data_IF_768506446106
#
_entry.id   IF_768506446106
#
_cell.length_a   1.000
_cell.length_b   1.000
_cell.length_c   1.000
_cell.angle_alpha   90.00
_cell.angle_beta   90.00
_cell.angle_gamma   90.00
#
_symmetry.space_group_name_H-M   'P 1'
#
loop_
_entity.id
_entity.type
_entity.pdbx_description
1 polymer ?
#
# COMPACT_ATOMS: atom_id res chain seq x y z
N UNK A 1 26.54 -6.32 9.04
CA UNK A 1 25.82 -6.94 7.81
C UNK A 1 24.68 -7.09 6.91
N UNK A 2 23.54 -6.73 8.22
CA UNK A 2 22.35 -5.91 7.69
C UNK A 2 21.73 -5.07 6.85
N UNK A 3 22.59 -3.87 6.50
CA UNK A 3 22.24 -2.86 5.75
C UNK A 3 22.82 -3.52 4.31
N UNK A 4 23.69 -3.79 4.00
CA UNK A 4 24.14 -3.73 2.74
C UNK A 4 22.77 -5.15 2.16
N UNK A 5 22.60 -6.14 3.45
CA UNK A 5 21.74 -6.62 2.55
C UNK A 5 20.64 -6.33 2.23
N UNK A 6 19.76 -5.23 3.02
CA UNK A 6 18.68 -4.11 3.14
C UNK A 6 19.22 -3.59 1.63
N UNK A 7 19.87 -2.85 1.41
CA UNK A 7 20.30 -2.47 -0.09
C UNK A 7 20.19 -3.47 -0.96
N UNK A 8 20.36 -4.88 -1.19
CA UNK A 8 20.58 -5.42 -1.87
C UNK A 8 18.81 -5.67 -2.05
N UNK A 9 17.66 -5.94 -0.94
CA UNK A 9 16.72 -6.34 -1.26
C UNK A 9 15.84 -4.92 -1.87
N UNK A 10 16.25 -3.84 -1.35
CA UNK A 10 15.35 -2.43 -2.32
C UNK A 10 15.60 -1.86 -3.90
N UNK A 11 17.10 -3.02 -4.01
CA UNK A 11 17.31 -2.99 -5.42
C UNK A 11 16.92 -3.59 -6.30
N UNK A 12 16.47 -4.97 -5.57
CA UNK A 12 16.46 -6.18 -6.69
C UNK A 12 14.94 -6.75 -6.61
N UNK A 13 14.16 -5.48 -5.37
CA UNK A 13 12.72 -6.72 -5.11
C UNK A 13 11.34 -6.34 -6.52
N UNK A 14 11.53 -7.84 -6.73
CA UNK A 14 10.60 -7.96 -7.35
C UNK A 14 9.36 -8.82 -7.25
N UNK A 15 8.22 -8.96 -8.05
CA UNK A 15 7.14 -9.78 -8.36
C UNK A 15 7.59 -11.05 -8.69
N UNK A 16 6.90 -12.43 -8.52
CA UNK A 16 7.30 -13.92 -8.41
C UNK A 16 7.50 -13.83 -10.52
N UNK A 17 6.27 -13.03 -11.06
CA UNK A 17 6.55 -12.83 -12.51
C UNK A 17 7.31 -12.28 -12.83
N UNK A 18 8.78 -11.69 -11.87
CA UNK A 18 9.76 -10.72 -12.48
C UNK A 18 9.48 -9.14 -12.70
N UNK A 19 8.14 -8.72 -12.74
CA UNK A 19 8.05 -7.36 -12.36
C UNK A 19 8.01 -6.53 -12.02
N UNK A 20 8.59 -5.38 -11.85
CA UNK A 20 8.77 -4.44 -10.43
C UNK A 20 7.12 -4.04 -9.80
N UNK A 21 7.22 -3.90 -8.45
CA UNK A 21 6.77 -3.51 -7.37
C UNK A 21 6.32 -1.68 -8.04
N UNK A 22 4.97 -1.13 -7.00
CA UNK A 22 5.19 -0.17 -7.62
C UNK A 22 5.98 0.67 -5.84
N UNK A 23 6.10 1.56 -7.08
CA UNK A 23 7.05 2.73 -5.65
C UNK A 23 6.35 2.81 -4.15
N UNK A 24 4.99 2.89 -3.89
CA UNK A 24 4.00 2.74 -3.04
C UNK A 24 4.08 1.33 -2.21
N UNK A 25 4.23 0.28 -2.92
CA UNK A 25 4.66 -1.40 -2.26
C UNK A 25 6.32 -1.33 -1.72
N UNK A 26 7.59 -0.61 -2.27
CA UNK A 26 8.67 -0.37 -1.71
C UNK A 26 8.49 0.24 -0.03
N UNK A 27 7.52 1.04 -0.50
CA UNK A 27 7.33 1.85 1.02
C UNK A 27 6.83 1.24 2.08
N UNK A 28 5.97 0.37 1.83
CA UNK A 28 5.17 -0.39 2.78
C UNK A 28 6.28 -1.69 3.25
N UNK A 29 6.87 -1.81 2.50
CA UNK A 29 8.11 -3.08 3.01
C UNK A 29 9.22 -2.82 4.09
N UNK A 30 9.20 -1.50 3.20
CA UNK A 30 10.48 -0.38 3.98
C UNK A 30 9.69 -0.51 5.86
N UNK A 31 8.14 -0.21 6.19
CA UNK A 31 7.85 0.27 7.12
C UNK A 31 7.46 -0.90 7.76
N UNK A 32 7.38 -2.22 7.22
CA UNK A 32 7.29 -3.80 7.56
C UNK A 32 8.80 -4.42 8.05
N UNK A 33 9.23 -4.00 7.61
CA UNK A 33 10.84 -4.13 7.66
C UNK A 33 10.97 -3.14 9.06
N UNK A 34 10.56 -1.79 9.67
CA UNK A 34 11.17 -1.15 10.34
C UNK A 34 10.62 -1.52 11.48
N UNK A 35 9.09 -1.67 11.63
CA UNK A 35 8.72 -2.49 12.52
C UNK A 35 9.26 -3.55 13.73
N UNK A 36 9.64 -4.57 12.32
CA UNK A 36 10.57 -6.04 12.49
C UNK A 36 11.58 -5.47 13.21
N UNK A 37 12.66 -4.77 12.76
CA UNK A 37 13.70 -4.54 12.99
C UNK A 37 13.37 -3.35 14.53
N UNK A 38 12.46 -2.66 14.92
CA UNK A 38 12.38 -2.05 15.84
C UNK A 38 11.99 -3.76 16.98
N UNK A 39 10.76 -4.10 17.10
CA UNK A 39 10.30 -5.19 17.59
C UNK A 39 11.81 -6.58 18.13
N UNK A 40 12.13 -6.53 17.30
CA UNK A 40 13.12 -7.96 17.06
C UNK A 40 14.41 -7.63 17.59
N UNK A 41 15.16 -6.20 17.35
CA UNK A 41 16.48 -6.21 17.36
C UNK A 41 16.49 -5.19 18.23
N UNK A 42 15.54 -4.05 18.37
CA UNK A 42 15.68 -2.35 18.72
C UNK A 42 16.21 -1.54 17.92
N UNK A 43 16.32 -1.60 16.31
CA UNK A 43 17.19 -1.12 15.51
C UNK A 43 16.39 -0.16 14.10
N UNK A 44 16.35 0.89 14.51
CA UNK A 44 15.67 1.66 13.30
C UNK A 44 16.07 1.52 12.34
N UNK A 45 15.92 0.59 11.29
CA UNK A 45 16.58 0.87 9.93
C UNK A 45 15.93 2.52 8.64
N UNK A 46 15.52 3.34 9.38
CA UNK A 46 15.00 4.35 8.62
C UNK A 46 16.03 5.40 9.05
N UNK A 47 16.26 5.96 10.42
CA UNK A 47 16.59 7.02 11.13
C UNK A 47 18.14 6.70 11.32
N UNK A 48 18.68 5.63 11.39
CA UNK A 48 20.11 5.14 12.37
C UNK A 48 20.75 5.04 11.31
N UNK A 49 22.00 6.42 11.27
CA UNK A 49 23.08 6.44 10.55
C UNK A 49 23.68 5.06 10.05
N UNK A 50 23.68 4.20 10.69
CA UNK A 50 24.25 3.07 10.23
C UNK A 50 23.44 1.60 8.96
N UNK A 51 22.85 2.64 8.68
CA UNK A 51 21.56 2.04 7.75
C UNK A 51 21.44 3.20 6.37
N UNK A 52 22.35 3.86 6.71
CA UNK A 52 23.04 5.25 5.47
C UNK A 52 22.88 4.35 4.22
N UNK A 53 23.74 3.44 3.63
CA UNK A 53 23.98 2.97 2.78
C UNK A 53 22.34 2.04 2.37
N UNK A 54 21.99 1.33 2.47
CA UNK A 54 20.46 0.66 2.46
C UNK A 54 19.11 1.79 2.06
N UNK A 55 19.47 3.29 2.78
CA UNK A 55 18.52 4.22 2.86
C UNK A 55 18.65 4.63 1.25
N UNK A 56 20.02 5.20 0.73
CA UNK A 56 20.42 5.86 -0.12
C UNK A 56 19.95 5.28 -1.46
N UNK A 57 20.14 3.81 -1.18
CA UNK A 57 19.46 2.32 -2.68
C UNK A 57 18.34 3.09 -2.56
N UNK A 58 17.53 2.47 -1.29
CA UNK A 58 16.15 2.82 -1.52
C UNK A 58 15.63 3.82 -2.24
N UNK A 59 16.18 5.26 -1.54
CA UNK A 59 15.93 6.75 -2.60
C UNK A 59 15.59 6.33 -4.01
N UNK A 60 16.91 6.06 -4.20
CA UNK A 60 16.94 5.29 -5.63
C UNK A 60 16.42 4.76 -6.82
N UNK A 61 16.30 3.45 -5.97
CA UNK A 61 14.93 2.51 -6.12
C UNK A 61 13.86 3.23 -6.45
N UNK A 62 13.00 4.02 -5.70
CA UNK A 62 11.93 4.72 -5.74
C UNK A 62 11.99 5.62 -6.73
N UNK A 63 12.92 6.59 -6.74
CA UNK A 63 13.08 7.77 -7.71
C UNK A 63 13.14 6.90 -9.34
N UNK A 64 13.77 5.86 -9.12
CA UNK A 64 13.51 5.14 -10.67
C UNK A 64 11.75 4.50 -10.97
N UNK A 65 11.45 3.99 -9.74
CA UNK A 65 10.43 3.19 -9.64
C UNK A 65 9.65 4.35 -10.38
N UNK A 66 9.43 5.67 -10.02
CA UNK A 66 8.77 6.70 -10.34
C UNK A 66 8.76 7.50 -11.14
N UNK A 67 9.91 7.22 -11.97
CA UNK A 67 10.22 7.66 -13.53
C UNK A 67 9.83 6.82 -14.85
N UNK A 68 9.66 5.26 -14.04
CA UNK A 68 9.05 4.30 -14.94
C UNK A 68 7.59 4.52 -14.92
N UNK A 69 6.91 5.52 -14.38
CA UNK A 69 5.33 5.35 -14.33
C UNK A 69 4.89 4.73 -13.20
N UNK A 70 5.79 3.92 -12.24
CA UNK A 70 5.57 2.66 -11.38
C UNK A 70 4.66 3.61 -9.85
N UNK A 71 5.18 4.95 -10.03
CA UNK A 71 5.02 5.75 -9.14
C UNK A 71 3.41 6.05 -8.78
N UNK A 72 2.45 5.87 -10.09
CA UNK A 72 1.03 6.68 -9.92
C UNK A 72 0.46 5.68 -8.99
N UNK A 73 -0.71 6.94 -8.46
CA UNK A 73 -1.66 6.42 -7.71
C UNK A 73 -2.84 6.79 -8.61
N UNK A 74 -3.64 5.66 -8.62
CA UNK A 74 -4.93 5.35 -9.80
C UNK A 74 -6.22 5.73 -8.69
N UNK A 75 -6.36 6.83 -8.69
CA UNK A 75 -7.21 7.27 -7.86
C UNK A 75 -8.85 6.69 -8.51
N UNK A 76 -9.14 6.35 -7.65
CA UNK A 76 -11.08 6.41 -7.76
C UNK A 76 -11.69 7.12 -7.38
N UNK A 77 -12.68 7.25 -8.80
CA UNK A 77 -14.11 8.54 -8.63
C UNK A 77 -14.61 8.40 -7.31
N UNK A 78 -14.70 9.57 -6.67
CA UNK A 78 -15.27 10.04 -5.16
C UNK A 78 -17.37 9.57 -5.69
N UNK A 79 -17.60 8.65 -4.83
CA UNK A 79 -18.80 8.36 -4.73
C UNK A 79 -19.74 9.56 -4.94
N UNK A 80 -20.71 9.85 -5.74
CA UNK A 80 -21.53 11.29 -5.80
C UNK A 80 -22.82 10.50 -5.24
N UNK A 81 -23.36 11.73 -5.08
CA UNK A 81 -24.76 11.72 -4.69
C UNK A 81 -25.78 11.13 -5.09
N UNK A 82 -25.84 11.13 -7.02
CA UNK A 82 -26.52 10.35 -7.57
C UNK A 82 -26.19 8.94 -7.18
N UNK A 83 -25.28 8.50 -7.00
CA UNK A 83 -24.52 6.97 -6.86
C UNK A 83 -24.85 6.63 -5.30
N UNK A 84 -24.82 7.07 -4.29
CA UNK A 84 -25.82 6.89 -3.30
C UNK A 84 -26.82 7.19 -3.46
N UNK A 85 -28.34 7.22 -3.86
CA UNK A 85 -29.25 7.62 -4.40
C UNK A 85 -29.63 6.13 -4.98
N UNK A 86 -28.81 5.87 -6.70
CA UNK A 86 -29.04 4.31 -7.12
C UNK A 86 -28.51 3.66 -5.75
N UNK A 87 -27.79 3.56 -4.93
CA UNK A 87 -27.38 2.09 -3.91
C UNK A 87 -28.76 1.97 -2.97
N UNK A 88 -29.36 3.30 -2.64
CA UNK A 88 -30.91 2.88 -1.83
C UNK A 88 -32.07 3.06 -3.10
N UNK A 89 -31.67 2.90 -3.93
CA UNK A 89 -32.92 2.22 -5.20
C UNK A 89 -33.43 1.26 -5.27
N UNK A 90 -34.77 1.06 -5.22
CA UNK A 90 -34.97 -0.41 -5.20
C UNK A 90 -34.64 -0.88 -6.45
N UNK A 91 -34.03 -0.72 -7.59
CA UNK A 91 -33.32 -0.92 -8.82
C UNK A 91 -31.55 -1.41 -8.69
N UNK A 92 -31.52 -1.58 -7.35
CA UNK A 92 -30.52 -1.95 -6.90
C UNK A 92 -30.80 -2.91 -5.41
N UNK A 93 -30.05 -3.99 -5.74
CA UNK A 93 -29.73 -5.22 -4.55
C UNK A 93 -28.98 -4.95 -3.22
N UNK A 94 -28.47 -3.91 -3.67
CA UNK A 94 -26.99 -3.78 -2.69
C UNK A 94 -27.36 -3.19 -1.38
N UNK A 95 -28.47 -2.26 -1.15
CA UNK A 95 -29.20 -1.98 -0.01
C UNK A 95 -30.52 -1.92 -0.04
N UNK A 96 -31.05 -3.54 -0.55
CA UNK A 96 -32.66 -3.99 0.23
C UNK A 96 -32.49 -4.30 1.23
N UNK A 97 -33.30 -3.79 1.67
CA UNK A 97 -33.83 -3.93 3.05
C UNK A 97 -34.78 -5.02 3.28
N UNK A 98 -34.89 -5.97 2.62
CA UNK A 98 -35.45 -7.54 2.75
C UNK A 98 -34.81 -8.39 2.88
N UNK A 99 -33.30 -8.37 2.43
CA UNK A 99 -32.54 -9.32 2.83
C UNK A 99 -31.20 -8.55 3.58
N UNK A 100 -30.79 -10.13 4.51
CA UNK A 100 -29.91 -9.76 5.76
C UNK A 100 -28.51 -8.90 5.18
N UNK A 101 -28.19 -9.29 3.59
CA UNK A 101 -27.02 -8.83 3.08
C UNK A 101 -27.12 -7.29 2.91
N UNK A 102 -28.32 -6.73 2.41
CA UNK A 102 -28.76 -5.58 1.93
C UNK A 102 -29.26 -4.64 2.97
N UNK A 103 -29.27 -5.16 4.32
CA UNK A 103 -29.05 -4.41 5.78
C UNK A 103 -27.50 -4.48 6.19
N UNK A 104 -26.74 -5.52 6.29
CA UNK A 104 -25.06 -5.53 6.76
C UNK A 104 -25.00 -4.33 6.12
N UNK A 105 -25.14 -4.26 4.38
CA UNK A 105 -24.04 -3.49 3.69
C UNK A 105 -25.03 -2.02 3.80
N UNK A 106 -25.94 -1.59 4.16
CA UNK A 106 -26.30 -0.41 4.69
C UNK A 106 -25.61 0.02 6.05
N UNK A 107 -26.07 -0.84 7.15
CA UNK A 107 -24.76 -0.57 8.37
C UNK A 107 -23.28 -0.31 7.73
N UNK A 108 -22.93 -0.84 6.78
CA UNK A 108 -21.15 -0.78 6.96
C UNK A 108 -21.15 0.52 6.15
N UNK A 109 -21.83 1.04 5.20
CA UNK A 109 -21.76 1.95 4.83
C UNK A 109 -22.13 3.32 5.89
N UNK A 110 -22.92 3.64 6.26
CA UNK A 110 -23.61 4.63 7.33
C UNK A 110 -22.63 4.87 8.84
N UNK A 111 -21.60 3.54 8.62
CA UNK A 111 -20.82 4.00 9.96
C UNK A 111 -19.63 4.41 9.45
#
# INVERSE_FOLDING_TARGET
MHDKSLAKFFANAKKKDGTKFKASALLTFRQGLRRHYLDSLGYDIVNEKRFSYSTKLFKAAVKDLRRQGLGSVKHHVPITRADVTKLYSGDTVVFYMDTPNGLLNIVWFEV
#
